data_IF_903741457518
#
_entry.id   IF_903741457518
#
_cell.length_a   1.000
_cell.length_b   1.000
_cell.length_c   1.000
_cell.angle_alpha   90.00
_cell.angle_beta   90.00
_cell.angle_gamma   90.00
#
_symmetry.space_group_name_H-M   'P 1'
#
loop_
_entity.id
_entity.type
_entity.pdbx_description
1 polymer ?
#
# COMPACT_ATOMS: atom_id res chain seq x y z
N UNK A 1 -18.94 6.80 22.21
CA UNK A 1 -18.93 6.42 20.91
C UNK A 1 -20.43 6.09 20.43
N UNK A 2 -20.51 6.49 19.55
CA UNK A 2 -21.94 6.34 18.80
C UNK A 2 -21.74 4.64 19.05
N UNK A 3 -23.01 3.71 18.83
CA UNK A 3 -22.96 2.74 18.92
C UNK A 3 -23.34 2.36 17.54
N UNK A 4 -22.85 1.68 16.54
CA UNK A 4 -23.46 1.42 14.94
C UNK A 4 -24.77 0.67 15.32
N UNK A 5 -25.51 0.91 14.45
CA UNK A 5 -26.76 0.42 14.41
C UNK A 5 -26.17 -0.77 13.60
N UNK A 6 -27.50 -2.10 13.89
CA UNK A 6 -27.11 -3.42 12.91
C UNK A 6 -27.47 -2.59 11.37
N UNK A 7 -26.56 -3.18 10.71
CA UNK A 7 -26.26 -3.00 9.01
C UNK A 7 -26.68 -4.15 8.37
N UNK A 8 -27.58 -3.72 7.03
CA UNK A 8 -27.84 -5.34 6.26
C UNK A 8 -27.81 -4.78 5.39
N UNK A 9 -26.70 -4.85 4.39
CA UNK A 9 -26.57 -4.92 2.63
C UNK A 9 -27.26 -5.87 2.04
N UNK A 10 -28.17 -5.24 1.25
CA UNK A 10 -28.61 -6.55 0.27
C UNK A 10 -28.40 -6.18 -1.24
N UNK A 11 -28.65 -7.11 -2.04
CA UNK A 11 -28.29 -7.28 -3.36
C UNK A 11 -27.03 -6.65 -3.76
N UNK A 12 -26.45 -7.31 -3.32
CA UNK A 12 -24.41 -7.00 -3.45
C UNK A 12 -24.12 -8.10 -4.33
N UNK A 13 -22.65 -7.89 -4.91
CA UNK A 13 -21.69 -8.99 -5.24
C UNK A 13 -20.92 -8.70 -4.18
N UNK A 14 -20.43 -9.92 -3.32
CA UNK A 14 -19.88 -9.98 -2.17
C UNK A 14 -18.30 -11.15 -2.68
N UNK A 15 -17.33 -9.70 -2.75
CA UNK A 15 -16.14 -10.34 -2.83
C UNK A 15 -15.32 -10.75 -1.85
N UNK A 16 -15.18 -12.16 -1.84
CA UNK A 16 -14.61 -13.31 -0.85
C UNK A 16 -13.22 -13.67 -1.49
N UNK A 17 -12.77 -14.74 -0.51
CA UNK A 17 -11.36 -15.39 -1.13
C UNK A 17 -11.80 -16.46 -2.56
N UNK A 18 -12.76 -16.99 -2.07
CA UNK A 18 -13.28 -17.75 -2.96
C UNK A 18 -14.02 -17.46 -4.10
N UNK A 19 -14.15 -15.95 -4.69
CA UNK A 19 -14.69 -15.36 -5.51
C UNK A 19 -15.92 -14.51 -5.43
N UNK A 20 -16.34 -13.65 -6.69
CA UNK A 20 -17.42 -13.11 -6.79
C UNK A 20 -18.98 -13.41 -6.48
N UNK A 21 -19.49 -13.41 -5.49
CA UNK A 21 -21.08 -14.38 -5.25
C UNK A 21 -21.99 -13.27 -5.19
N UNK A 22 -23.05 -13.28 -5.90
CA UNK A 22 -24.60 -12.35 -5.03
C UNK A 22 -24.87 -13.03 -3.84
N UNK A 23 -25.35 -12.15 -3.05
CA UNK A 23 -25.70 -12.20 -1.81
C UNK A 23 -26.09 -10.71 -0.96
N UNK A 24 -26.54 -11.11 0.49
CA UNK A 24 -26.38 -10.22 1.11
C UNK A 24 -25.08 -10.10 2.75
N UNK A 25 -24.77 -8.99 3.56
CA UNK A 25 -24.19 -8.98 4.31
C UNK A 25 -25.25 -8.44 5.02
N UNK A 26 -24.74 -8.62 6.72
CA UNK A 26 -25.01 -8.53 7.86
C UNK A 26 -24.53 -8.34 9.13
N UNK A 27 -24.15 -6.98 9.46
CA UNK A 27 -23.51 -7.04 10.71
C UNK A 27 -24.18 -6.09 11.80
N UNK A 28 -23.27 -6.19 13.39
CA UNK A 28 -23.71 -5.65 14.47
C UNK A 28 -22.87 -5.54 15.00
N UNK A 29 -22.93 -4.63 16.32
CA UNK A 29 -22.14 -4.09 16.80
C UNK A 29 -20.28 -4.39 16.54
N UNK A 30 -20.44 -3.65 15.33
CA UNK A 30 -19.25 -3.56 14.36
C UNK A 30 -18.43 -4.65 14.09
N UNK A 31 -19.06 -5.83 13.75
CA UNK A 31 -18.75 -7.49 13.64
C UNK A 31 -19.41 -7.55 11.90
N UNK A 32 -18.81 -8.73 11.23
CA UNK A 32 -19.95 -9.06 10.67
C UNK A 32 -20.56 -10.13 10.90
N UNK A 33 -21.81 -10.67 11.15
CA UNK A 33 -22.45 -11.65 11.55
C UNK A 33 -22.64 -12.66 10.27
N UNK A 34 -23.01 -12.21 9.29
CA UNK A 34 -23.16 -12.89 8.53
C UNK A 34 -23.26 -12.83 6.69
N UNK A 35 -22.78 -13.75 5.65
CA UNK A 35 -22.89 -13.10 4.84
C UNK A 35 -23.63 -14.58 3.69
N UNK A 36 -24.35 -14.11 2.61
CA UNK A 36 -24.52 -15.15 1.28
C UNK A 36 -25.50 -14.73 1.08
N UNK A 37 -25.82 -15.62 -0.09
CA UNK A 37 -27.25 -15.47 -0.67
C UNK A 37 -28.56 -15.74 -0.05
N UNK A 38 -28.56 -16.16 1.51
CA UNK A 38 -30.07 -16.61 2.39
C UNK A 38 -29.79 -15.74 3.44
N UNK A 39 -28.95 -14.65 3.43
CA UNK A 39 -28.94 -13.22 4.57
C UNK A 39 -30.15 -12.17 4.23
N UNK A 40 -31.43 -12.50 5.29
CA UNK A 40 -32.20 -11.01 4.81
C UNK A 40 -31.61 -10.19 6.07
N UNK A 41 -32.31 -9.10 6.26
CA UNK A 41 -32.08 -8.00 7.17
C UNK A 41 -33.97 -8.32 8.25
N UNK A 42 -32.55 -8.00 9.60
CA UNK A 42 -33.99 -8.50 10.46
C UNK A 42 -34.30 -6.91 11.24
N UNK A 43 -35.65 -7.34 12.07
CA UNK A 43 -36.04 -6.17 12.35
C UNK A 43 -34.92 -4.95 13.45
N UNK A 44 -35.11 -3.92 12.54
CA UNK A 44 -34.29 -2.76 13.41
C UNK A 44 -32.83 -2.04 12.60
N UNK A 45 -32.68 -3.12 11.63
CA UNK A 45 -31.48 -3.16 10.69
C UNK A 45 -31.91 -2.15 9.83
N UNK A 46 -30.65 -1.02 9.95
CA UNK A 46 -30.06 -0.04 8.60
C UNK A 46 -30.38 -1.19 7.47
N UNK A 47 -31.18 -1.04 6.62
CA UNK A 47 -30.98 -1.59 5.05
C UNK A 47 -30.40 -0.82 3.79
N UNK A 48 -29.13 -1.38 3.37
CA UNK A 48 -28.95 -0.74 2.24
C UNK A 48 -28.79 -1.02 0.65
N UNK A 49 -28.95 -1.20 -0.01
CA UNK A 49 -29.30 -1.85 -1.00
C UNK A 49 -28.16 -1.57 -2.30
N UNK A 50 -27.32 -2.61 -2.28
CA UNK A 50 -26.07 -2.21 -3.03
C UNK A 50 -26.68 -2.13 -4.90
N UNK A 51 -28.23 -2.32 -5.40
CA UNK A 51 -28.38 -2.89 -6.37
C UNK A 51 -27.77 -3.29 -7.33
N UNK A 52 -26.52 -4.61 -7.08
CA UNK A 52 -25.87 -5.72 -8.06
C UNK A 52 -24.21 -4.81 -7.89
N UNK A 53 -23.83 -3.76 -7.36
CA UNK A 53 -22.82 -3.26 -7.22
C UNK A 53 -21.74 -4.11 -5.88
N UNK A 54 -20.60 -4.02 -6.11
CA UNK A 54 -19.56 -4.63 -5.39
C UNK A 54 -19.50 -4.43 -3.95
N UNK A 55 -19.53 -5.16 -3.25
CA UNK A 55 -19.38 -5.22 -1.73
C UNK A 55 -17.89 -5.71 -1.34
N UNK A 56 -17.15 -5.55 -1.13
CA UNK A 56 -15.55 -5.53 -1.17
C UNK A 56 -15.06 -5.11 0.46
N UNK A 57 -14.15 -5.93 1.25
CA UNK A 57 -13.88 -5.58 2.28
C UNK A 57 -13.24 -3.77 2.11
N UNK A 58 -12.97 -3.05 3.46
CA UNK A 58 -12.43 -2.25 3.27
C UNK A 58 -11.10 -2.02 3.22
N UNK A 59 -10.18 -1.23 2.14
CA UNK A 59 -8.79 -1.31 1.72
C UNK A 59 -7.69 -1.18 2.97
N UNK A 60 -6.60 -1.87 2.52
CA UNK A 60 -5.42 -2.00 4.00
C UNK A 60 -4.39 -1.58 3.30
N UNK A 61 -3.80 -0.07 3.08
CA UNK A 61 -2.78 0.41 2.25
C UNK A 61 -1.45 -0.06 3.12
N UNK A 62 -0.70 -0.39 2.72
CA UNK A 62 0.58 -0.85 3.15
C UNK A 62 2.04 0.53 2.86
N UNK A 63 1.96 1.24 3.93
CA UNK A 63 3.51 1.66 3.39
C UNK A 63 3.48 3.55 2.96
N UNK A 64 2.03 3.85 3.59
CA UNK A 64 1.70 5.63 3.68
C UNK A 64 2.64 5.98 4.10
N UNK A 65 3.03 7.74 3.74
CA UNK A 65 3.81 8.41 4.55
C UNK A 65 3.14 9.42 4.80
N UNK A 66 2.26 9.75 5.17
CA UNK A 66 0.87 10.40 5.64
C UNK A 66 0.02 10.26 6.18
N UNK A 67 -1.03 10.54 6.82
CA UNK A 67 -2.43 10.05 7.09
C UNK A 67 -3.26 10.92 6.91
N UNK A 68 -4.05 10.91 5.61
CA UNK A 68 -4.74 11.59 5.19
C UNK A 68 -6.14 11.12 4.87
N UNK A 69 -7.11 11.15 6.09
CA UNK A 69 -8.43 10.76 6.64
C UNK A 69 -9.28 10.93 5.03
N UNK A 70 -9.77 12.30 4.41
CA UNK A 70 -10.07 12.72 3.17
C UNK A 70 -10.26 11.87 1.97
N UNK A 71 -8.64 11.39 1.82
CA UNK A 71 -8.44 11.04 0.80
C UNK A 71 -8.37 9.11 0.55
N UNK A 72 -8.22 8.57 1.99
CA UNK A 72 -7.89 7.54 2.39
C UNK A 72 -10.00 6.74 2.32
N UNK A 73 -10.58 8.20 2.88
CA UNK A 73 -11.98 7.68 2.38
C UNK A 73 -12.60 7.96 1.84
N UNK A 74 -12.57 8.34 0.44
CA UNK A 74 -12.67 8.79 -1.08
C UNK A 74 -11.77 6.99 -1.72
N UNK A 75 -10.95 7.04 -1.30
CA UNK A 75 -10.17 5.84 -2.29
C UNK A 75 -10.32 4.32 -1.12
N UNK A 76 -11.46 4.17 -0.57
CA UNK A 76 -12.16 2.93 0.07
C UNK A 76 -10.52 2.31 1.32
N UNK A 77 -10.04 2.93 2.00
CA UNK A 77 -9.36 2.56 2.61
C UNK A 77 -9.74 2.98 3.73
N UNK A 78 -9.94 2.22 5.00
CA UNK A 78 -9.89 1.53 6.20
C UNK A 78 -9.04 1.38 7.22
N UNK A 79 -8.41 1.13 6.60
CA UNK A 79 -6.74 0.73 7.14
C UNK A 79 -5.65 1.29 6.76
N UNK A 80 -4.36 1.58 7.20
CA UNK A 80 -3.23 2.22 6.70
C UNK A 80 -2.24 1.91 7.46
N UNK A 81 -0.94 1.07 6.83
CA UNK A 81 -0.02 1.12 7.70
C UNK A 81 1.43 2.40 7.83
N UNK A 82 1.39 3.47 8.67
CA UNK A 82 2.40 4.72 8.43
C UNK A 82 3.27 3.42 8.26
N UNK A 83 4.59 4.77 7.54
CA UNK A 83 5.98 4.43 7.37
C UNK A 83 6.34 5.27 8.76
N UNK A 84 7.91 5.05 9.11
CA UNK A 84 8.40 5.67 10.16
C UNK A 84 8.77 7.14 10.06
N UNK A 85 9.05 7.48 8.27
CA UNK A 85 9.38 8.63 8.17
C UNK A 85 8.65 9.69 8.59
N UNK A 86 8.54 9.78 9.89
CA UNK A 86 7.70 11.14 10.21
C UNK A 86 8.51 12.35 11.11
N UNK A 87 8.26 13.15 11.19
CA UNK A 87 8.87 14.11 11.91
C UNK A 87 8.25 14.50 13.55
N UNK A 88 9.24 14.39 14.31
CA UNK A 88 10.29 13.36 14.70
C UNK A 88 9.59 11.47 13.91
N UNK A 89 10.66 11.23 13.75
CA UNK A 89 10.39 9.55 13.48
C UNK A 89 10.02 8.72 14.42
N UNK A 90 9.11 7.69 14.26
CA UNK A 90 8.99 6.05 14.75
C UNK A 90 9.86 5.73 15.14
N UNK A 91 11.01 5.86 15.93
CA UNK A 91 11.98 5.43 16.58
C UNK A 91 11.80 5.12 18.05
N UNK A 92 10.80 5.44 18.89
CA UNK A 92 10.10 5.32 20.34
C UNK A 92 8.99 4.84 20.41
N UNK A 93 8.70 4.03 21.67
CA UNK A 93 7.34 3.73 21.94
C UNK A 93 6.06 4.85 22.04
N UNK A 94 6.60 5.84 22.95
CA UNK A 94 5.76 6.58 22.85
C UNK A 94 5.02 7.35 21.82
N UNK A 95 6.00 7.48 20.45
CA UNK A 95 5.33 7.95 19.55
C UNK A 95 4.90 7.13 18.40
N UNK A 96 4.91 5.84 18.36
CA UNK A 96 4.27 4.78 18.17
C UNK A 96 2.78 4.44 18.58
N UNK A 97 3.06 4.45 19.60
CA UNK A 97 1.57 4.53 20.84
C UNK A 97 0.56 5.77 20.95
N UNK A 98 0.90 6.71 20.01
CA UNK A 98 0.49 7.82 19.67
C UNK A 98 -0.36 8.01 18.41
N UNK A 99 0.50 7.61 17.48
CA UNK A 99 0.01 7.10 16.38
C UNK A 99 -1.31 5.98 15.66
N UNK A 100 -0.87 4.99 16.63
CA UNK A 100 -1.74 3.47 16.52
C UNK A 100 -3.13 4.31 16.86
N UNK A 101 -3.24 5.22 18.09
CA UNK A 101 -4.59 5.57 18.43
C UNK A 101 -4.85 7.01 17.63
N UNK A 102 -4.13 7.41 16.68
CA UNK A 102 -4.70 8.96 15.95
C UNK A 102 -5.55 9.13 14.86
N UNK A 103 -5.71 7.79 14.55
CA UNK A 103 -6.45 7.75 13.18
C UNK A 103 -8.43 7.62 13.65
N UNK A 104 -8.20 6.41 14.73
CA UNK A 104 -9.66 6.07 15.50
C UNK A 104 -10.56 7.61 15.91
N UNK A 105 -12.04 7.27 15.60
CA UNK A 105 -12.52 5.62 15.51
C UNK A 105 -12.77 5.16 13.64
N UNK A 106 -12.35 6.54 13.04
CA UNK A 106 -12.74 6.85 11.45
C UNK A 106 -11.66 5.40 10.60
N UNK A 107 -10.20 5.87 10.84
CA UNK A 107 -9.39 5.22 10.34
C UNK A 107 -8.34 4.13 11.31
N UNK A 108 -8.04 2.79 11.15
CA UNK A 108 -7.21 2.04 11.81
C UNK A 108 -5.89 2.61 11.08
N UNK A 109 -4.96 3.36 11.93
CA UNK A 109 -3.47 3.33 11.48
C UNK A 109 -2.67 2.22 12.53
N UNK A 110 -2.11 1.79 11.81
CA UNK A 110 -1.14 0.64 11.94
C UNK A 110 0.52 0.98 11.55
N UNK A 111 0.97 1.52 13.00
CA UNK A 111 2.62 2.31 12.56
C UNK A 111 3.53 1.21 12.42
N UNK A 112 4.44 1.42 11.78
CA UNK A 112 5.72 0.96 11.06
C UNK A 112 6.95 1.46 12.04
N UNK A 113 7.38 0.30 13.35
CA UNK A 113 8.35 1.02 14.01
C UNK A 113 9.78 1.48 12.95
N UNK A 114 10.28 2.42 13.33
CA UNK A 114 11.65 2.67 12.43
C UNK A 114 12.83 1.47 12.91
N UNK A 115 13.01 1.15 12.13
CA UNK A 115 14.35 0.14 12.13
C UNK A 115 15.71 0.03 13.25
N UNK A 116 16.02 1.88 12.95
CA UNK A 116 17.44 2.15 13.59
C UNK A 116 16.79 3.27 14.26
N UNK A 117 17.46 4.09 15.21
CA UNK A 117 17.13 5.27 15.96
C UNK A 117 17.72 6.37 14.73
N UNK A 118 16.32 7.41 14.83
CA UNK A 118 16.66 8.49 13.44
C UNK A 118 16.52 7.94 12.40
N UNK A 119 16.20 6.34 11.73
CA UNK A 119 16.48 6.27 10.40
C UNK A 119 17.70 5.71 9.94
N UNK A 120 18.79 6.00 10.61
CA UNK A 120 20.37 6.79 10.72
C UNK A 120 21.20 5.51 10.04
N UNK A 121 20.43 3.83 10.04
CA UNK A 121 20.89 2.93 9.52
C UNK A 121 21.82 2.40 10.41
N UNK A 122 22.21 2.74 11.35
CA UNK A 122 23.14 2.44 12.56
C UNK A 122 23.00 1.29 13.44
N UNK A 123 22.34 2.02 14.50
CA UNK A 123 21.99 1.20 15.47
C UNK A 123 20.42 1.24 15.48
N UNK A 124 19.93 0.17 15.83
CA UNK A 124 18.91 -0.43 16.16
C UNK A 124 18.18 0.23 17.20
N UNK A 125 16.92 0.44 16.48
CA UNK A 125 16.10 1.09 17.66
C UNK A 125 15.02 -0.27 18.68
N UNK A 126 14.50 0.60 19.81
CA UNK A 126 13.81 -0.43 20.63
C UNK A 126 12.63 -1.28 20.17
N UNK A 127 12.75 -1.99 19.73
CA UNK A 127 11.94 -2.71 18.56
C UNK A 127 11.13 -3.79 19.68
N UNK A 128 11.34 -4.46 20.32
CA UNK A 128 10.17 -5.03 21.27
C UNK A 128 8.79 -4.06 22.39
N UNK A 129 9.88 -2.75 22.99
CA UNK A 129 9.17 -1.89 23.06
C UNK A 129 8.13 -1.29 22.19
N UNK A 130 8.22 -0.99 20.80
CA UNK A 130 7.40 -0.31 20.11
C UNK A 130 6.71 -1.51 19.42
N UNK A 131 6.76 -2.86 19.41
CA UNK A 131 5.79 -3.35 19.08
C UNK A 131 4.41 -3.51 20.53
N UNK A 132 4.87 -3.28 21.24
CA UNK A 132 4.51 -3.27 22.83
C UNK A 132 3.56 -2.31 22.74
N UNK A 133 4.09 -1.00 22.43
CA UNK A 133 2.98 0.36 22.21
C UNK A 133 2.11 0.39 20.94
N UNK A 134 2.36 -1.14 19.97
CA UNK A 134 1.33 -0.98 18.89
C UNK A 134 1.86 -1.25 17.52
N UNK A 135 3.51 -1.29 17.34
CA UNK A 135 3.62 -1.54 16.11
C UNK A 135 3.57 -2.56 15.04
N UNK A 136 3.07 -2.63 13.99
CA UNK A 136 2.87 -4.07 13.24
C UNK A 136 4.01 -4.50 12.39
N UNK A 137 4.77 -4.14 12.40
CA UNK A 137 6.02 -4.21 11.52
C UNK A 137 7.23 -3.49 11.35
N UNK A 138 8.18 -3.68 11.40
CA UNK A 138 9.43 -2.70 11.41
C UNK A 138 9.89 -2.12 9.88
N UNK A 139 10.22 -0.89 9.70
CA UNK A 139 10.52 -0.36 8.73
C UNK A 139 12.16 0.59 8.43
N UNK A 140 12.56 -0.16 7.20
CA UNK A 140 13.87 0.98 7.14
C UNK A 140 13.81 2.11 6.65
N UNK A 141 12.50 2.51 6.95
CA UNK A 141 11.86 4.28 5.95
C UNK A 141 12.36 4.02 4.72
N UNK A 142 12.62 5.29 4.56
CA UNK A 142 13.21 5.73 2.89
C UNK A 142 14.45 5.39 2.45
N UNK A 143 15.38 4.76 3.26
CA UNK A 143 16.59 4.83 2.52
C UNK A 143 16.90 2.94 3.50
N UNK A 144 18.03 2.66 1.66
CA UNK A 144 18.29 1.06 2.84
C UNK A 144 19.67 1.21 3.59
N UNK A 145 19.34 0.20 4.52
CA UNK A 145 20.40 0.03 5.15
C UNK A 145 21.68 -0.36 4.95
N UNK A 146 22.66 0.26 4.49
CA UNK A 146 24.07 -0.47 3.56
C UNK A 146 24.75 -1.25 4.47
N UNK A 147 25.08 -1.13 5.90
CA UNK A 147 25.61 -2.10 7.07
C UNK A 147 24.83 -3.39 6.42
N UNK A 148 25.33 -4.46 6.18
CA UNK A 148 24.89 -5.67 6.21
C UNK A 148 24.75 -6.51 7.51
N UNK A 149 25.98 -6.13 8.41
CA UNK A 149 25.71 -6.44 9.77
C UNK A 149 24.65 -5.99 10.79
N UNK A 150 24.03 -4.56 10.60
CA UNK A 150 23.31 -4.15 11.11
C UNK A 150 21.61 -4.90 10.24
N UNK A 151 21.45 -4.99 9.35
CA UNK A 151 20.60 -5.61 8.59
C UNK A 151 20.48 -7.18 9.41
N UNK A 152 21.44 -7.60 9.01
CA UNK A 152 21.09 -9.10 9.66
C UNK A 152 20.68 -9.03 11.30
N UNK A 153 21.42 -8.15 12.06
CA UNK A 153 20.98 -8.22 13.94
C UNK A 153 19.21 -7.75 13.34
N UNK A 154 18.85 -6.47 13.09
CA UNK A 154 17.61 -6.31 12.54
C UNK A 154 16.68 -7.25 12.18
N UNK A 155 17.17 -8.35 11.53
CA UNK A 155 16.23 -9.47 10.76
C UNK A 155 16.22 -10.41 11.58
N UNK A 156 17.38 -10.98 12.19
CA UNK A 156 17.61 -12.41 13.71
C UNK A 156 16.47 -11.36 14.89
N UNK A 157 16.53 -9.74 14.99
CA UNK A 157 15.65 -9.10 15.93
C UNK A 157 14.18 -9.07 15.67
N UNK A 158 13.52 -9.38 14.56
CA UNK A 158 12.67 -9.34 14.05
C UNK A 158 12.05 -10.61 14.16
N UNK A 159 12.68 -11.81 13.62
CA UNK A 159 12.17 -13.39 13.36
C UNK A 159 12.07 -13.59 15.27
N UNK A 160 12.62 -13.04 16.35
CA UNK A 160 12.35 -13.44 17.54
C UNK A 160 10.98 -12.85 17.58
N UNK A 161 10.34 -11.86 17.56
CA UNK A 161 9.30 -11.62 17.51
C UNK A 161 8.31 -11.27 16.68
N UNK A 162 8.31 -12.67 15.62
CA UNK A 162 7.17 -12.83 14.17
C UNK A 162 7.00 -11.53 13.53
N UNK A 163 7.90 -10.15 13.69
CA UNK A 163 7.68 -9.21 13.04
C UNK A 163 7.71 -9.27 11.87
N UNK A 164 7.15 -8.57 10.59
CA UNK A 164 8.12 -8.30 9.11
C UNK A 164 8.82 -6.76 9.19
N UNK A 165 9.97 -7.16 8.45
CA UNK A 165 10.74 -6.25 8.12
C UNK A 165 10.45 -5.75 6.89
N UNK A 166 9.98 -4.33 6.92
CA UNK A 166 9.79 -3.86 5.23
C UNK A 166 10.41 -2.70 4.69
N UNK A 167 11.07 -3.25 3.81
CA UNK A 167 12.67 -2.51 3.55
C UNK A 167 12.50 -1.60 1.95
N UNK A 168 13.23 -0.58 1.97
CA UNK A 168 13.25 0.22 0.68
C UNK A 168 14.38 -0.39 -0.07
N UNK A 169 14.29 -0.62 -1.26
CA UNK A 169 15.22 -2.12 -1.46
C UNK A 169 16.03 -0.72 -2.91
N UNK A 170 16.95 0.06 -2.34
CA UNK A 170 17.80 0.83 -3.75
C UNK A 170 19.28 0.84 -2.80
N UNK A 171 20.68 0.32 -3.47
CA UNK A 171 21.70 0.85 -2.96
C UNK A 171 21.96 2.12 -2.95
N UNK A 172 21.93 2.79 -2.08
CA UNK A 172 22.16 4.24 -1.82
C UNK A 172 23.78 4.99 -2.27
N UNK A 173 24.80 4.08 -2.12
CA UNK A 173 25.80 4.23 -2.78
C UNK A 173 26.18 4.65 -4.38
N UNK A 174 25.01 3.54 -4.80
CA UNK A 174 24.55 3.77 -6.28
C UNK A 174 23.62 4.31 -7.20
N UNK A 175 22.75 4.94 -6.09
CA UNK A 175 21.43 5.84 -6.48
C UNK A 175 21.75 7.60 -6.18
N UNK A 176 22.57 7.45 -4.73
CA UNK A 176 23.20 8.91 -4.56
C UNK A 176 21.88 9.97 -4.77
N UNK A 177 21.67 11.06 -5.29
CA UNK A 177 20.88 11.85 -5.69
C UNK A 177 20.17 11.69 -6.97
N UNK A 178 20.16 10.48 -7.78
CA UNK A 178 19.41 10.08 -9.03
C UNK A 178 17.75 10.65 -8.44
N UNK A 179 17.47 11.15 -9.55
CA UNK A 179 16.07 11.93 -10.01
C UNK A 179 15.51 10.85 -10.93
N UNK A 180 15.96 10.36 -11.75
CA UNK A 180 15.44 9.11 -12.70
C UNK A 180 15.83 7.69 -12.42
N UNK A 181 16.14 6.96 -13.25
CA UNK A 181 17.01 5.67 -13.99
C UNK A 181 17.55 5.74 -15.30
N UNK A 182 18.80 5.27 -15.08
CA UNK A 182 19.69 5.03 -16.51
C UNK A 182 19.31 4.84 -17.74
N UNK A 183 18.61 5.44 -18.47
CA UNK A 183 18.77 5.02 -20.15
C UNK A 183 18.98 6.18 -20.62
N UNK A 184 17.98 5.99 -21.66
CA UNK A 184 18.04 7.26 -22.95
C UNK A 184 17.13 8.30 -22.58
N UNK A 185 16.09 7.77 -21.70
CA UNK A 185 15.45 9.26 -21.66
C UNK A 185 16.16 10.12 -20.10
N UNK A 186 16.13 9.62 -19.35
CA UNK A 186 17.68 9.93 -18.48
C UNK A 186 18.53 10.93 -19.43
N UNK A 187 19.10 10.50 -20.25
CA UNK A 187 20.32 10.87 -20.79
C UNK A 187 20.03 12.05 -21.78
N UNK A 188 18.74 11.64 -22.50
CA UNK A 188 18.25 12.95 -23.29
C UNK A 188 17.56 14.15 -22.57
N UNK A 189 17.64 14.26 -21.85
CA UNK A 189 17.08 15.02 -20.55
C UNK A 189 17.90 15.71 -19.47
N UNK A 190 19.12 14.23 -19.54
CA UNK A 190 20.50 15.74 -18.64
C UNK A 190 19.79 15.40 -17.10
N UNK A 191 19.29 14.22 -16.31
CA UNK A 191 19.24 13.95 -15.37
C UNK A 191 20.01 13.14 -15.13
N UNK A 192 20.21 13.46 -13.41
CA UNK A 192 21.35 12.71 -12.58
C UNK A 192 20.16 11.51 -12.58
N UNK A 193 21.26 10.00 -12.55
CA UNK A 193 20.10 8.98 -12.85
C UNK A 193 21.09 7.61 -12.39
N UNK A 194 20.17 6.56 -11.77
CA UNK A 194 20.96 5.93 -11.34
C UNK A 194 20.56 4.59 -11.93
N UNK A 195 21.63 3.59 -12.25
CA UNK A 195 21.22 1.84 -12.68
C UNK A 195 19.96 1.60 -11.99
N UNK A 196 19.43 1.12 -12.71
CA UNK A 196 18.14 -0.37 -12.25
C UNK A 196 18.53 -1.10 -11.38
N UNK A 197 20.51 -1.78 -11.54
CA UNK A 197 20.80 -2.52 -10.33
C UNK A 197 20.50 -2.09 -9.17
N UNK A 198 21.17 -1.30 -8.55
CA UNK A 198 21.04 -0.84 -7.70
C UNK A 198 19.70 -1.09 -6.69
N UNK A 199 18.83 -1.51 -7.40
CA UNK A 199 17.71 -2.10 -6.80
C UNK A 199 17.94 -3.63 -6.54
N UNK A 200 18.28 -4.60 -7.57
CA UNK A 200 18.69 -5.72 -8.07
C UNK A 200 19.32 -6.20 -6.50
N UNK A 201 20.68 -5.28 -6.38
CA UNK A 201 21.76 -5.57 -5.32
C UNK A 201 21.29 -5.74 -4.28
N UNK A 202 20.33 -4.68 -3.69
CA UNK A 202 19.73 -4.77 -2.51
C UNK A 202 18.72 -5.62 -1.87
N UNK A 203 17.98 -5.73 -3.62
CA UNK A 203 16.96 -7.19 -3.01
C UNK A 203 17.79 -8.47 -2.54
N UNK A 204 18.62 -8.64 -3.62
CA UNK A 204 19.82 -10.28 -3.73
C UNK A 204 20.18 -9.58 -1.93
N UNK A 205 20.46 -8.97 -1.52
CA UNK A 205 21.50 -8.89 -0.52
C UNK A 205 20.13 -9.37 0.99
N UNK A 206 19.55 -8.22 0.67
CA UNK A 206 18.53 -8.36 1.95
C UNK A 206 17.57 -9.84 1.77
N UNK A 207 17.24 -10.70 0.80
CA UNK A 207 16.60 -11.86 0.73
C UNK A 207 17.78 -12.58 1.29
N UNK A 208 19.47 -12.71 0.74
CA UNK A 208 20.08 -13.77 1.54
C UNK A 208 20.41 -13.73 3.15
N UNK A 209 20.10 -12.34 3.63
CA UNK A 209 20.26 -11.99 5.01
C UNK A 209 18.86 -12.20 5.67
N UNK A 210 17.52 -12.49 5.01
CA UNK A 210 16.47 -12.78 5.85
C UNK A 210 16.52 -14.46 5.78
N UNK A 211 16.89 -15.14 4.69
CA UNK A 211 16.88 -16.56 4.42
C UNK A 211 17.72 -17.21 5.82
N UNK A 212 19.17 -16.46 6.05
CA UNK A 212 19.54 -17.00 7.16
C UNK A 212 19.43 -16.46 8.48
N UNK A 213 18.27 -15.42 8.37
CA UNK A 213 17.64 -14.89 9.75
C UNK A 213 16.35 -15.83 10.09
N UNK A 214 15.91 -16.26 9.06
CA UNK A 214 15.00 -16.82 9.06
C UNK A 214 13.26 -15.86 9.45
N UNK A 215 13.62 -14.77 8.82
CA UNK A 215 12.91 -13.64 8.83
C UNK A 215 11.46 -13.14 7.82
N UNK A 216 10.96 -12.88 8.45
CA UNK A 216 9.77 -12.30 6.98
C UNK A 216 10.01 -11.17 6.61
N UNK A 217 10.09 -11.04 5.26
CA UNK A 217 11.28 -9.97 4.57
C UNK A 217 9.54 -9.45 3.69
N UNK A 218 9.63 -8.21 3.57
CA UNK A 218 8.43 -7.45 2.57
C UNK A 218 9.32 -6.45 1.86
N UNK A 219 9.52 -6.50 0.70
CA UNK A 219 9.98 -5.75 -0.12
C UNK A 219 9.29 -4.35 -0.72
N UNK A 220 9.10 -3.28 0.00
CA UNK A 220 7.72 -2.59 -0.02
C UNK A 220 7.74 -1.97 -1.72
N UNK A 221 8.26 -1.76 -2.70
CA UNK A 221 8.52 -1.64 -4.13
C UNK A 221 9.39 -1.97 -4.77
N UNK A 222 9.01 -2.84 -5.58
CA UNK A 222 9.96 -3.72 -6.59
C UNK A 222 8.82 -3.21 -7.97
N UNK A 223 10.49 -2.82 -8.71
CA UNK A 223 10.60 -1.54 -9.97
C UNK A 223 10.71 -2.36 -11.07
N UNK A 224 11.98 -3.25 -10.97
CA UNK A 224 12.70 -3.73 -11.74
C UNK A 224 12.33 -5.51 -12.37
N UNK A 225 12.51 -5.81 -13.67
CA UNK A 225 12.53 -7.39 -14.13
C UNK A 225 13.24 -8.37 -13.34
N UNK A 226 14.38 -7.84 -13.19
CA UNK A 226 15.62 -8.29 -12.27
C UNK A 226 15.17 -8.36 -10.40
N UNK A 227 14.35 -6.94 -10.35
CA UNK A 227 14.05 -7.07 -8.98
C UNK A 227 13.18 -8.40 -8.43
N UNK A 228 12.08 -8.88 -9.51
CA UNK A 228 10.60 -9.09 -9.54
C UNK A 228 10.91 -11.11 -9.55
N UNK A 229 12.37 -11.14 -10.47
CA UNK A 229 12.60 -12.29 -10.73
C UNK A 229 13.76 -13.21 -9.75
N UNK A 230 14.65 -12.11 -8.69
CA UNK A 230 15.35 -12.68 -7.50
C UNK A 230 13.65 -13.07 -6.24
N UNK A 231 12.75 -12.32 -5.99
CA UNK A 231 11.53 -12.65 -5.56
C UNK A 231 10.63 -13.46 -5.92
N UNK A 232 10.71 -13.99 -7.22
CA UNK A 232 9.84 -15.33 -7.26
C UNK A 232 10.79 -16.44 -6.95
N UNK A 233 12.23 -16.33 -7.47
CA UNK A 233 12.79 -17.35 -7.10
C UNK A 233 13.20 -17.62 -5.35
N UNK A 234 13.44 -16.85 -4.64
CA UNK A 234 12.92 -16.50 -3.03
C UNK A 234 11.79 -17.36 -2.61
N UNK A 235 10.72 -17.05 -3.11
CA UNK A 235 9.49 -17.94 -2.86
C UNK A 235 9.09 -18.94 -3.70
N UNK A 236 10.04 -19.34 -4.53
CA UNK A 236 9.85 -20.70 -5.19
C UNK A 236 11.03 -21.39 -3.92
N UNK A 237 11.80 -21.46 -3.06
CA UNK A 237 12.44 -22.15 -2.40
C UNK A 237 11.98 -22.09 -1.20
N UNK A 238 10.26 -21.36 -0.75
CA UNK A 238 9.93 -21.33 0.35
C UNK A 238 10.00 -20.00 1.48
N UNK A 239 10.59 -19.09 1.22
CA UNK A 239 11.46 -17.98 2.03
C UNK A 239 10.04 -17.29 2.27
N UNK A 240 10.25 -16.51 3.71
CA UNK A 240 9.31 -16.05 3.59
C UNK A 240 9.22 -14.22 3.49
N UNK A 241 9.43 -14.55 1.87
CA UNK A 241 9.59 -13.26 1.21
C UNK A 241 8.36 -12.53 0.53
N UNK A 242 8.16 -11.22 0.63
CA UNK A 242 6.95 -10.90 0.20
C UNK A 242 7.23 -9.52 -0.88
N UNK A 243 6.55 -9.36 -2.14
CA UNK A 243 6.65 -7.45 -2.25
C UNK A 243 5.96 -6.91 -2.63
N UNK A 244 5.77 -5.82 -2.85
CA UNK A 244 4.93 -4.74 -2.85
C UNK A 244 4.97 -3.93 -4.07
N UNK A 245 4.31 -3.28 -4.98
CA UNK A 245 4.54 -1.96 -6.02
C UNK A 245 3.27 -0.90 -5.91
N UNK A 246 3.85 -0.05 -6.25
CA UNK A 246 2.58 1.46 -7.15
C UNK A 246 2.02 1.18 -8.24
N UNK A 247 0.56 1.73 -8.08
CA UNK A 247 -0.07 2.37 -9.54
C UNK A 247 1.20 2.46 -10.45
N UNK A 248 1.64 3.67 -10.43
CA UNK A 248 2.63 4.62 -10.72
C UNK A 248 3.60 3.66 -11.78
N UNK A 249 4.38 2.53 -10.73
CA UNK A 249 5.14 1.89 -11.59
C UNK A 249 4.73 0.66 -12.63
N UNK A 250 3.36 0.38 -12.28
CA UNK A 250 2.82 -0.83 -13.52
C UNK A 250 2.03 0.31 -14.44
N UNK A 251 1.56 1.65 -14.30
CA UNK A 251 0.92 1.74 -15.08
C UNK A 251 1.70 3.21 -16.28
N UNK A 252 3.04 3.69 -15.38
CA UNK A 252 3.94 4.37 -16.22
C UNK A 252 5.44 4.13 -16.47
N UNK A 253 5.95 4.67 -17.47
CA UNK A 253 7.29 4.26 -17.63
C UNK A 253 8.21 5.73 -17.25
N UNK A 254 9.67 5.52 -17.36
CA UNK A 254 10.12 6.64 -17.85
C UNK A 254 9.86 7.37 -18.49
N UNK A 255 9.32 7.54 -19.53
CA UNK A 255 8.54 8.10 -20.29
C UNK A 255 7.89 9.41 -19.75
N UNK A 256 7.10 9.18 -19.57
CA UNK A 256 6.44 9.68 -18.37
C UNK A 256 7.03 11.27 -17.37
N UNK A 257 8.41 11.07 -17.59
CA UNK A 257 9.13 12.00 -17.29
C UNK A 257 9.97 12.73 -18.26
N UNK A 258 9.26 12.72 -19.64
CA UNK A 258 10.01 13.55 -21.03
C UNK A 258 9.67 15.19 -20.84
N UNK A 259 8.12 15.30 -20.01
CA UNK A 259 7.87 16.80 -19.73
C UNK A 259 8.57 17.72 -18.58
N UNK A 260 9.62 16.87 -17.77
CA UNK A 260 9.23 17.48 -16.65
C UNK A 260 8.52 17.69 -15.55
N UNK A 261 7.29 16.74 -15.62
CA UNK A 261 6.62 17.12 -14.64
C UNK A 261 6.84 16.52 -13.67
N UNK A 262 7.26 17.20 -12.48
CA UNK A 262 7.62 17.04 -11.13
C UNK A 262 6.65 15.80 -9.94
N UNK A 263 5.58 15.72 -10.03
CA UNK A 263 4.38 14.71 -9.92
C UNK A 263 4.58 13.21 -10.62
N UNK A 264 5.52 13.31 -11.28
CA UNK A 264 6.48 12.00 -11.84
C UNK A 264 7.85 11.76 -10.65
N UNK A 265 7.93 12.51 -10.60
CA UNK A 265 9.31 12.18 -9.44
C UNK A 265 9.22 11.50 -8.30
N UNK A 266 9.19 10.27 -8.27
CA UNK A 266 9.36 8.95 -7.44
C UNK A 266 10.76 8.61 -6.70
N UNK A 267 10.24 7.75 -6.11
CA UNK A 267 11.32 6.79 -5.62
C UNK A 267 10.28 5.68 -4.90
N UNK A 268 10.86 4.45 -5.76
CA UNK A 268 11.79 4.52 -6.81
C UNK A 268 11.64 4.89 -7.78
N UNK A 269 12.76 5.50 -8.83
CA UNK A 269 11.76 6.70 -9.87
C UNK A 269 11.37 5.68 -11.01
N UNK A 270 10.63 6.08 -11.95
CA UNK A 270 10.04 5.26 -12.73
C UNK A 270 11.25 4.38 -13.98
N UNK A 271 10.54 3.81 -14.20
CA UNK A 271 11.64 2.50 -14.84
C UNK A 271 11.03 2.41 -16.16
N UNK A 272 12.33 1.65 -17.11
CA UNK A 272 12.27 1.48 -18.73
C UNK A 272 10.58 0.82 -19.08
N UNK A 273 10.05 0.12 -20.12
CA UNK A 273 8.97 -0.17 -20.50
C UNK A 273 9.02 -1.38 -20.50
N UNK A 274 10.47 -2.12 -20.39
CA UNK A 274 10.16 -3.24 -20.42
C UNK A 274 10.35 -4.03 -18.76
N UNK A 275 10.92 -2.83 -17.66
CA UNK A 275 10.38 -3.50 -16.37
C UNK A 275 8.87 -2.69 -16.13
N UNK A 276 8.53 -1.94 -16.86
CA UNK A 276 6.97 -2.03 -16.57
C UNK A 276 6.08 -3.27 -17.02
N UNK A 277 6.37 -3.56 -18.16
CA UNK A 277 6.00 -5.10 -18.57
C UNK A 277 6.04 -6.12 -17.95
N UNK A 278 7.50 -6.40 -17.22
CA UNK A 278 7.67 -7.20 -15.79
C UNK A 278 7.16 -7.00 -14.80
N UNK A 279 6.68 -5.82 -14.42
CA UNK A 279 5.79 -5.86 -13.29
C UNK A 279 4.30 -5.78 -13.38
N UNK A 280 3.51 -6.00 -14.82
CA UNK A 280 2.29 -6.65 -14.71
C UNK A 280 2.40 -7.99 -15.28
N UNK A 281 3.63 -8.76 -15.26
CA UNK A 281 3.44 -9.93 -15.54
C UNK A 281 3.86 -10.64 -14.03
N UNK A 282 4.66 -10.08 -13.22
CA UNK A 282 4.72 -10.16 -11.50
C UNK A 282 3.12 -9.78 -10.96
N UNK A 283 2.63 -9.39 -11.68
CA UNK A 283 1.13 -9.15 -10.81
C UNK A 283 0.36 -10.10 -11.35
N UNK A 284 -0.10 -10.40 -12.30
CA UNK A 284 -0.67 -11.64 -13.39
C UNK A 284 0.22 -13.30 -12.49
N UNK A 285 1.32 -13.35 -12.21
CA UNK A 285 1.68 -14.47 -11.83
C UNK A 285 1.50 -14.98 -10.96
N UNK A 286 2.04 -13.66 -9.85
CA UNK A 286 1.71 -13.76 -8.18
C UNK A 286 2.65 -13.58 -7.32
N UNK A 287 3.54 -13.26 -8.33
CA UNK A 287 4.98 -12.75 -7.95
C UNK A 287 4.65 -11.10 -6.77
N UNK A 288 4.04 -10.34 -7.54
CA UNK A 288 3.61 -9.35 -6.12
C UNK A 288 2.75 -9.78 -5.64
N UNK A 289 2.83 -9.57 -4.22
CA UNK A 289 1.88 -9.66 -2.53
C UNK A 289 0.68 -8.40 -2.68
N UNK A 290 1.23 -6.88 -3.27
CA UNK A 290 0.81 -6.04 -2.27
C UNK A 290 0.63 -5.11 -3.90
N UNK A 291 -0.30 -4.17 -3.49
CA UNK A 291 0.01 -3.20 -4.40
C UNK A 291 -0.74 -1.75 -3.70
N UNK A 292 0.45 -1.33 -3.10
CA UNK A 292 -0.38 -0.30 -2.51
C UNK A 292 -0.37 1.33 -2.91
N UNK A 293 -1.09 2.26 -2.12
CA UNK A 293 -1.27 3.54 -3.18
C UNK A 293 -0.04 4.34 -2.89
N UNK A 294 1.55 4.28 -2.57
CA UNK A 294 2.42 5.17 -2.48
C UNK A 294 2.12 6.62 -1.73
N UNK A 295 1.07 6.49 -1.02
CA UNK A 295 0.66 7.96 -0.83
C UNK A 295 1.76 9.27 0.08
N UNK A 296 2.00 9.49 -0.33
CA UNK A 296 3.38 10.64 0.14
C UNK A 296 2.97 12.10 -0.42
N UNK A 297 1.88 12.86 -0.29
CA UNK A 297 1.65 14.04 -0.38
C UNK A 297 2.60 15.45 -0.29
N UNK A 298 2.83 15.72 -1.25
CA UNK A 298 3.45 16.89 -1.19
C UNK A 298 3.07 17.85 -1.69
N UNK A 299 3.72 19.20 -0.69
CA UNK A 299 3.22 20.60 -1.30
C UNK A 299 3.70 20.97 -2.20
N UNK A 300 2.78 22.98 -2.73
CA UNK A 300 3.46 23.31 -3.75
C UNK A 300 5.14 23.47 -3.85
N UNK A 301 5.85 23.75 -2.47
CA UNK A 301 7.34 24.27 -2.04
C UNK A 301 7.82 22.70 -2.66
N UNK A 302 7.32 21.44 -2.12
CA UNK A 302 8.50 20.64 -2.48
C UNK A 302 8.38 19.92 -4.56
N UNK A 303 7.22 20.65 -4.93
CA UNK A 303 6.66 20.37 -6.07
C UNK A 303 7.31 21.53 -6.86
N UNK A 304 6.89 22.36 -7.05
CA UNK A 304 7.92 23.95 -8.06
C UNK A 304 9.19 23.98 -8.19
N UNK A 305 10.06 22.45 -7.78
CA UNK A 305 11.71 22.97 -8.55
C UNK A 305 11.68 22.57 -9.63
N UNK A 306 13.11 22.56 -10.06
CA UNK A 306 13.41 21.89 -11.17
C UNK A 306 13.13 20.26 -10.87
N UNK A 307 12.91 19.38 -11.73
CA UNK A 307 12.60 17.77 -12.16
C UNK A 307 13.71 17.01 -11.12
N UNK A 308 14.63 17.39 -10.83
CA UNK A 308 15.74 17.17 -9.93
C UNK A 308 15.66 17.40 -8.68
N UNK A 309 15.72 18.44 -7.76
CA UNK A 309 15.78 19.12 -6.93
C UNK A 309 14.37 18.73 -6.34
N UNK A 310 12.76 18.54 -7.04
CA UNK A 310 11.94 18.39 -6.39
C UNK A 310 11.41 16.93 -5.62
N UNK A 311 10.97 17.17 -4.30
CA UNK A 311 10.93 15.94 -3.75
C UNK A 311 10.30 14.99 -4.35
N UNK A 312 10.57 13.57 -3.92
CA UNK A 312 9.49 12.50 -4.79
C UNK A 312 8.68 12.07 -3.82
N UNK A 313 7.06 11.42 -4.37
CA UNK A 313 6.13 11.50 -3.97
C UNK A 313 4.90 11.78 -4.63
N UNK A 314 3.85 11.00 -4.17
CA UNK A 314 2.91 11.36 -5.33
C UNK A 314 1.63 10.89 -3.81
N UNK A 315 0.37 11.92 -4.04
CA UNK A 315 -0.82 11.35 -3.83
C UNK A 315 -1.58 10.57 -4.43
N UNK A 316 -1.45 9.49 -4.17
CA UNK A 316 -1.97 8.09 -4.14
C UNK A 316 -3.00 7.35 -3.61
N UNK A 317 -3.70 7.66 -2.72
CA UNK A 317 -4.77 7.36 -1.98
C UNK A 317 -6.08 7.04 -2.40
N UNK A 318 -6.88 8.31 -3.09
CA UNK A 318 -7.43 8.20 -4.23
C UNK A 318 -7.63 7.45 -5.12
N UNK A 319 -6.69 7.04 -6.22
CA UNK A 319 -7.08 6.48 -6.93
C UNK A 319 -6.24 4.98 -7.20
N UNK A 320 -5.94 4.35 -6.04
CA UNK A 320 -5.45 3.83 -5.64
C UNK A 320 -6.62 2.10 -6.58
N UNK A 321 -7.84 2.12 -5.79
CA UNK A 321 -8.60 1.05 -6.00
C UNK A 321 -8.91 1.28 -7.86
N UNK A 322 -9.03 2.48 -7.83
CA UNK A 322 -9.43 2.72 -9.86
C UNK A 322 -8.56 2.29 -10.33
N UNK A 323 -7.41 2.53 -10.14
CA UNK A 323 -5.86 2.02 -10.97
C UNK A 323 -6.15 0.37 -10.67
N UNK A 324 -6.51 -0.33 -9.82
CA UNK A 324 -5.96 -1.30 -9.34
C UNK A 324 -7.54 -2.42 -10.25
N UNK A 325 -8.34 -1.84 -10.32
CA UNK A 325 -9.71 -2.58 -10.87
C UNK A 325 -9.44 -1.89 -12.62
N UNK A 326 -8.68 -1.51 -12.72
CA UNK A 326 -8.12 -1.39 -14.35
C UNK A 326 -7.36 -2.41 -14.91
N UNK A 327 -6.73 -3.35 -14.10
CA UNK A 327 -5.80 -4.49 -13.59
C UNK A 327 -7.29 -5.42 -14.15
N UNK A 328 -8.09 -5.36 -13.61
CA UNK A 328 -9.26 -6.48 -13.39
C UNK A 328 -10.03 -6.15 -15.03
N UNK A 329 -10.39 -5.22 -15.43
CA UNK A 329 -11.24 -4.62 -16.64
C UNK A 329 -9.91 -5.29 -17.82
N UNK A 330 -8.36 -5.19 -17.88
CA UNK A 330 -7.51 -5.44 -19.11
C UNK A 330 -7.58 -6.87 -18.48
N UNK A 331 -8.18 -7.66 -17.81
CA UNK A 331 -7.99 -9.27 -17.54
C UNK A 331 -6.71 -9.56 -17.31
N UNK A 332 -5.83 -9.13 -16.64
CA UNK A 332 -4.76 -8.94 -16.03
C UNK A 332 -4.66 -9.86 -14.86
N UNK A 333 -6.01 -9.58 -13.98
CA UNK A 333 -5.85 -10.56 -12.79
C UNK A 333 -7.61 -10.36 -12.12
N UNK A 334 -8.42 -11.47 -11.71
CA UNK A 334 -9.81 -10.82 -11.37
C UNK A 334 -10.06 -10.48 -10.26
N UNK A 335 -11.29 -10.30 -10.52
CA UNK A 335 -11.55 -9.02 -9.12
C UNK A 335 -10.95 -9.55 -7.41
N UNK A 336 -11.44 -10.78 -7.42
CA UNK A 336 -11.03 -11.19 -5.47
C UNK A 336 -9.40 -11.20 -5.51
N UNK A 337 -8.79 -11.42 -6.60
CA UNK A 337 -7.08 -11.05 -6.52
C UNK A 337 -6.74 -9.37 -6.28
N UNK A 338 -7.60 -8.51 -7.13
CA UNK A 338 -7.34 -7.52 -6.69
C UNK A 338 -7.60 -6.67 -5.21
N UNK A 339 -8.41 -7.63 -4.73
CA UNK A 339 -8.55 -7.29 -2.97
C UNK A 339 -8.03 -8.11 -2.47
N UNK A 340 -7.13 -9.52 -2.38
CA UNK A 340 -6.35 -9.94 -2.00
C UNK A 340 -5.28 -8.86 -1.97
N UNK A 341 -4.42 -7.93 -2.93
CA UNK A 341 -3.43 -7.27 -3.31
C UNK A 341 -3.46 -6.30 -2.54
N UNK A 342 -4.87 -5.41 -2.16
CA UNK A 342 -5.01 -4.11 -1.73
C UNK A 342 -5.37 -3.95 -0.43
N UNK A 343 -6.21 -5.49 0.34
CA UNK A 343 -7.12 -5.38 1.65
C UNK A 343 -6.25 -6.74 2.28
N UNK A 344 -6.50 -8.04 1.36
CA UNK A 344 -5.96 -9.69 3.02
C UNK A 344 -4.35 -9.40 2.93
N UNK A 345 -3.61 -9.58 2.03
CA UNK A 345 -2.52 -9.39 2.05
C UNK A 345 -1.57 -8.17 2.82
N UNK A 346 -1.93 -7.38 2.81
CA UNK A 346 -1.58 -6.48 3.66
C UNK A 346 -2.31 -6.62 5.35
N UNK A 347 -3.25 -6.95 5.18
CA UNK A 347 -3.44 -7.47 7.13
C UNK A 347 -2.96 -8.54 7.38
N UNK A 348 -2.42 -9.35 6.83
CA UNK A 348 -1.47 -10.62 6.83
C UNK A 348 -0.48 -10.28 7.10
N UNK A 349 0.20 -9.44 5.96
CA UNK A 349 1.46 -9.04 6.56
C UNK A 349 1.67 -8.70 7.99
N UNK A 350 0.40 -7.49 7.97
CA UNK A 350 -0.01 -6.86 9.37
C UNK A 350 0.08 -7.78 10.79
N UNK A 351 -0.38 -8.48 10.34
CA UNK A 351 -0.77 -9.83 11.59
C UNK A 351 -2.00 -8.66 11.90
N UNK A 352 -3.23 -8.62 11.48
CA UNK A 352 -4.78 -7.95 11.83
C UNK A 352 -5.69 -8.74 11.24
N UNK A 353 -6.43 -9.29 12.07
CA UNK A 353 -7.66 -9.24 11.52
C UNK A 353 -8.82 -8.46 10.55
N UNK A 354 -8.30 -8.15 9.70
CA UNK A 354 -8.94 -7.92 8.25
C UNK A 354 -8.71 -7.87 6.85
N UNK A 355 -9.24 -7.30 6.18
CA UNK A 355 -9.40 -7.22 4.92
C UNK A 355 -9.87 -8.53 3.58
N UNK A 356 -10.94 -9.32 4.79
CA UNK A 356 -11.50 -10.17 3.44
C UNK A 356 -13.67 -9.91 5.13
N UNK A 357 -13.88 -10.50 3.94
CA UNK A 357 -15.42 -10.43 4.33
C UNK A 357 -15.64 -11.77 4.79
N UNK A 358 -15.65 -11.79 6.54
CA UNK A 358 -15.47 -13.32 6.86
C UNK A 358 -16.58 -12.81 8.18
N UNK A 359 -17.53 -13.61 8.94
CA UNK A 359 -18.33 -13.75 10.31
C UNK A 359 -17.09 -13.31 11.48
N UNK A 360 -17.32 -12.54 12.34
CA UNK A 360 -16.53 -12.55 13.21
C UNK A 360 -15.69 -11.07 12.98
N UNK A 361 -14.89 -11.03 12.01
CA UNK A 361 -14.33 -9.64 11.48
C UNK A 361 -15.32 -8.62 11.74
N UNK A 362 -14.22 -7.34 11.92
CA UNK A 362 -14.82 -6.11 11.88
C UNK A 362 -15.06 -5.99 10.72
N UNK A 363 -16.54 -5.16 10.68
CA UNK A 363 -17.44 -5.00 9.44
C UNK A 363 -16.62 -3.11 8.98
N UNK A 364 -15.29 -3.41 7.97
CA UNK A 364 -14.76 -2.52 7.29
C UNK A 364 -15.00 -2.98 6.28
N UNK A 365 -16.06 -1.96 5.53
CA UNK A 365 -16.69 -2.68 4.04
C UNK A 365 -16.53 -1.61 3.17
N UNK A 366 -16.37 -1.55 2.25
CA UNK A 366 -16.83 -1.04 0.68
C UNK A 366 -17.41 -0.91 -0.17
N UNK A 367 -18.32 -0.33 -0.24
CA UNK A 367 -19.47 -0.62 -1.77
C UNK A 367 -19.05 0.19 -2.99
N UNK A 368 -18.88 -0.62 -3.90
CA UNK A 368 -17.72 0.12 -5.39
C UNK A 368 -18.87 -0.13 -6.42
N UNK A 369 -18.90 1.05 -6.80
CA UNK A 369 -19.24 0.83 -8.39
C UNK A 369 -18.02 0.77 -9.50
N UNK A 370 -17.60 -0.44 -9.44
CA UNK A 370 -16.52 -0.81 -10.74
C UNK A 370 -16.39 -0.05 -11.96
N UNK A 371 -17.44 0.45 -12.66
CA UNK A 371 -17.77 0.81 -13.96
C UNK A 371 -17.80 2.09 -14.04
N UNK A 372 -18.36 2.74 -12.71
CA UNK A 372 -18.26 4.32 -13.09
C UNK A 372 -17.42 5.09 -13.10
N UNK A 373 -17.81 6.23 -14.32
CA UNK A 373 -16.51 7.13 -15.09
C UNK A 373 -16.16 8.16 -14.52
N UNK A 374 -14.98 8.87 -14.21
CA UNK A 374 -14.67 9.49 -13.55
C UNK A 374 -13.20 9.92 -14.20
N UNK A 375 -13.00 11.14 -13.99
CA UNK A 375 -11.70 12.25 -14.71
C UNK A 375 -10.87 12.27 -13.34
N UNK A 376 -9.46 11.64 -13.58
CA UNK A 376 -8.56 12.72 -12.15
C UNK A 376 -8.78 14.01 -12.47
N UNK A 377 -8.93 14.99 -11.79
CA UNK A 377 -8.60 16.15 -11.81
C UNK A 377 -7.87 16.41 -10.19
N UNK A 378 -6.43 16.97 -10.19
CA UNK A 378 -5.96 17.15 -9.34
C UNK A 378 -6.58 18.67 -8.52
N UNK A 379 -6.78 19.49 -8.79
CA UNK A 379 -8.12 20.20 -8.49
C UNK A 379 -8.91 20.08 -7.77
N UNK A 380 -9.82 18.83 -7.91
CA UNK A 380 -10.74 18.13 -6.85
C UNK A 380 -10.38 16.98 -6.19
N UNK A 381 -9.04 16.68 -5.73
CA UNK A 381 -8.65 15.82 -5.00
C UNK A 381 -9.07 16.00 -3.38
N UNK A 382 -9.65 15.08 -2.49
CA UNK A 382 -9.52 15.02 -1.14
C UNK A 382 -8.46 15.26 -0.49
N UNK A 383 -7.43 15.05 -1.26
CA UNK A 383 -5.65 14.99 -0.47
C UNK A 383 -5.07 16.02 -0.06
N UNK A 384 -4.60 16.13 0.85
CA UNK A 384 -3.91 17.01 1.62
C UNK A 384 -2.80 18.15 0.57
N UNK A 385 -2.03 16.89 -0.90
CA UNK A 385 -1.77 17.90 -1.53
C UNK A 385 -2.67 16.97 -2.56
N UNK A 386 -2.25 17.34 -3.90
CA UNK A 386 -2.59 17.45 -5.20
C UNK A 386 -2.08 16.57 -6.26
N UNK A 387 -0.18 16.25 -5.72
CA UNK A 387 0.59 16.29 -6.47
C UNK A 387 0.40 14.39 -6.76
N UNK A 388 -0.48 14.25 -8.22
CA UNK A 388 -0.88 12.90 -8.58
C UNK A 388 -0.21 12.66 -10.01
N UNK A 389 0.23 11.34 -10.21
CA UNK A 389 0.64 11.36 -11.50
C UNK A 389 -0.16 11.31 -13.08
N UNK A 390 -1.31 10.93 -12.56
CA UNK A 390 -2.38 10.67 -13.05
C UNK A 390 -3.43 11.87 -13.99
N UNK A 391 -2.65 12.95 -13.13
CA UNK A 391 -3.89 13.72 -13.61
C UNK A 391 -4.26 14.37 -15.22
N UNK A 392 -5.67 14.14 -15.04
CA UNK A 392 -6.15 14.26 -16.26
C UNK A 392 -6.17 13.10 -17.00
N UNK A 393 -6.07 11.68 -16.30
CA UNK A 393 -6.39 10.84 -16.74
C UNK A 393 -8.01 9.71 -16.58
N UNK A 394 -8.49 9.08 -17.21
CA UNK A 394 -10.06 8.68 -17.42
C UNK A 394 -9.52 7.66 -16.62
N UNK A 395 -10.61 7.22 -15.48
CA UNK A 395 -10.55 6.12 -14.67
C UNK A 395 -12.12 5.31 -14.72
N UNK A 396 -12.11 4.74 -14.16
CA UNK A 396 -13.19 3.84 -13.43
C UNK A 396 -13.47 3.17 -12.03
N UNK A 397 -14.19 2.98 -11.58
CA UNK A 397 -14.46 2.42 -10.23
C UNK A 397 -14.71 3.55 -9.23
N UNK A 398 -15.37 3.92 -8.17
CA UNK A 398 -15.62 4.74 -7.19
C UNK A 398 -16.33 4.38 -6.40
N UNK A 399 -15.97 4.64 -4.78
CA UNK A 399 -16.67 4.06 -3.79
C UNK A 399 -17.79 4.56 -3.87
N UNK A 400 -19.04 4.04 -3.31
CA UNK A 400 -20.37 4.73 -2.89
C UNK A 400 -20.66 4.41 -1.61
N UNK A 401 -20.09 4.08 -0.78
CA UNK A 401 -19.99 4.00 0.75
C UNK A 401 -18.88 3.13 1.28
N UNK A 402 -18.40 3.56 2.55
CA UNK A 402 -17.71 3.11 3.27
C UNK A 402 -18.09 3.12 4.63
N UNK A 403 -17.80 2.08 4.99
CA UNK A 403 -17.80 1.77 6.30
C UNK A 403 -16.75 1.24 7.14
N UNK A 404 -16.61 1.60 8.56
CA UNK A 404 -15.48 1.30 9.87
C UNK A 404 -16.09 0.26 10.89
N UNK A 405 -15.88 -0.34 11.01
CA UNK A 405 -16.36 -1.34 12.43
C UNK A 405 -18.47 -1.00 12.20
N UNK A 406 -18.87 -1.29 10.99
CA UNK A 406 -20.05 -1.24 10.10
C UNK A 406 -20.86 0.62 10.50
N UNK A 407 -20.04 1.23 11.22
CA UNK A 407 -19.81 2.60 10.89
C UNK A 407 -20.09 3.39 9.74
N UNK A 408 -20.94 4.36 9.29
CA UNK A 408 -20.64 4.91 7.80
C UNK A 408 -19.72 5.89 8.11
N UNK A 409 -18.71 5.76 6.79
CA UNK A 409 -18.07 7.30 6.57
C UNK A 409 -18.29 8.29 5.64
N UNK A 410 -18.04 9.21 5.81
CA UNK A 410 -18.14 10.35 4.33
C UNK A 410 -17.55 9.67 3.34
N UNK A 411 -17.81 9.33 1.94
CA UNK A 411 -17.01 9.58 0.38
C UNK A 411 -17.77 10.20 -0.37
#
# INVERSE_FOLDING_TARGET
>A
MKQARPLTIINAQLVTPGGVTAGALRCADGLILALGPDVAAETGDEVVNARGKLLAPGLVDLGVFAVDKPAFHFGGITRAALMPDQSPPLDLPSRVGFIAKSGKPDLWVHPLAAATRGLEGRELAEIALMQDAGARGIATGRRWIADSGVMLRLLQYAAMLDLVVVTHAEDGGLTGEAAATSGEIATRLGLPAAPAEAEALAIARDIALAELAGARLHIRQVTTQRGFDLVRAAKARGLAVTCGITPAHFLLSDLATADFRTFTRLSPPLRAEADRQAALAAIADGTVDVIASGHDPRGPEDKRLPFADAAPGMAGAETLLAMVLGLVRDEVIPTERAFDLTARNPARLLGVPAGELAPGLEADLALIDADAPWIIDRRKMEATADNTPFDRQGAQGRVLGLWKGGLALGV
#
